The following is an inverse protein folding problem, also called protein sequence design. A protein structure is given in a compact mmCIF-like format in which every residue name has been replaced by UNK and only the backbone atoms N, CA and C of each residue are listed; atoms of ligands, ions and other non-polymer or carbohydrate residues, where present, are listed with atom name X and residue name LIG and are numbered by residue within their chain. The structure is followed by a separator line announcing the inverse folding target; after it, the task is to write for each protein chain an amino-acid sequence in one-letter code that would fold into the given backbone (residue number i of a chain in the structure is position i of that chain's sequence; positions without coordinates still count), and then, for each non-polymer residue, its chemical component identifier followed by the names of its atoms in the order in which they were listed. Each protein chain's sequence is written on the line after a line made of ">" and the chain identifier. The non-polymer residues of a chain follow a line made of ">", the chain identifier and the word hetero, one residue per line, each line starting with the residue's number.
data_IF_684133526136
#
_entry.id   IF_684133526136
#
_cell.length_a   1.000
_cell.length_b   1.000
_cell.length_c   1.000
_cell.angle_alpha   90.00
_cell.angle_beta   90.00
_cell.angle_gamma   90.00
#
_symmetry.space_group_name_H-M   'P 1'
#
loop_
_entity.id
_entity.type
_entity.pdbx_description
1 polymer ?
#
# COMPACT_ATOMS: atom_id res chain seq x y z
N UNK A 1 28.63 34.84 9.42
CA UNK A 1 27.36 34.53 10.09
C UNK A 1 26.20 33.51 9.18
N UNK A 2 25.73 34.00 7.50
CA UNK A 2 24.88 33.87 6.81
C UNK A 2 25.55 32.26 6.34
N UNK A 3 26.90 32.07 5.89
CA UNK A 3 27.09 30.68 5.49
C UNK A 3 26.63 29.67 6.66
N UNK A 4 26.95 29.72 7.86
CA UNK A 4 26.55 28.82 8.76
C UNK A 4 24.83 28.40 9.40
N UNK A 5 24.08 29.54 8.95
CA UNK A 5 22.97 29.81 8.96
C UNK A 5 22.06 28.72 8.02
N UNK A 6 23.06 28.84 6.77
CA UNK A 6 22.86 28.05 5.58
C UNK A 6 23.19 26.75 6.12
N UNK A 7 23.89 26.43 6.34
CA UNK A 7 24.55 24.67 7.06
C UNK A 7 23.63 24.15 7.70
N UNK A 8 23.84 24.74 8.68
CA UNK A 8 22.65 24.30 10.08
C UNK A 8 21.39 24.21 9.21
N UNK A 9 20.80 24.79 8.57
CA UNK A 9 19.43 24.76 7.88
C UNK A 9 19.46 23.64 6.87
N UNK A 10 20.51 22.93 6.34
CA UNK A 10 20.70 22.11 5.25
C UNK A 10 20.83 20.92 6.16
N UNK A 11 21.40 20.74 7.08
CA UNK A 11 21.78 19.91 8.00
C UNK A 11 20.37 19.32 8.81
N UNK A 12 19.65 20.01 8.94
CA UNK A 12 18.37 20.07 9.32
C UNK A 12 17.16 18.97 8.59
N UNK A 13 17.04 20.29 7.21
CA UNK A 13 16.90 19.74 6.37
C UNK A 13 16.88 17.87 5.73
N UNK A 14 18.45 17.58 5.78
CA UNK A 14 18.33 16.30 5.32
C UNK A 14 18.30 15.40 6.53
N UNK A 15 18.48 15.89 8.15
CA UNK A 15 17.80 14.77 8.76
C UNK A 15 16.70 14.76 9.02
N UNK A 16 15.93 15.54 8.53
CA UNK A 16 14.63 15.46 8.47
C UNK A 16 14.00 14.59 6.83
N UNK A 17 14.48 14.37 6.08
CA UNK A 17 14.60 13.75 4.77
C UNK A 17 14.72 12.05 5.03
N UNK A 18 15.77 12.03 5.24
CA UNK A 18 16.69 10.44 5.94
C UNK A 18 14.98 9.84 7.01
N UNK A 19 14.86 10.99 8.14
CA UNK A 19 13.72 9.98 8.83
C UNK A 19 12.41 9.81 8.08
N UNK A 20 12.06 10.74 7.26
CA UNK A 20 10.64 10.29 6.80
C UNK A 20 11.11 8.86 5.35
N UNK A 21 12.09 9.20 4.74
CA UNK A 21 12.81 7.39 4.38
C UNK A 21 12.68 6.39 5.12
N UNK A 22 13.45 6.35 6.30
CA UNK A 22 13.15 5.08 7.51
C UNK A 22 12.02 4.84 7.54
N UNK A 23 10.96 5.93 8.21
CA UNK A 23 9.46 5.19 8.43
C UNK A 23 9.16 4.65 7.15
N UNK A 24 9.25 5.24 6.03
CA UNK A 24 8.55 4.30 4.62
C UNK A 24 9.20 3.36 4.85
N UNK A 25 10.35 2.70 4.77
CA UNK A 25 11.00 1.72 4.48
C UNK A 25 10.44 0.60 5.33
N UNK A 26 10.73 0.95 6.87
CA UNK A 26 9.96 0.46 7.39
C UNK A 26 8.52 0.19 7.33
N UNK A 27 7.58 0.63 6.96
CA UNK A 27 6.52 0.73 6.34
C UNK A 27 6.18 -0.19 5.38
N UNK A 28 7.22 -0.28 4.18
CA UNK A 28 7.10 -0.78 3.53
C UNK A 28 7.73 -2.38 3.21
N UNK A 29 8.68 -2.15 4.58
CA UNK A 29 9.16 -3.87 4.80
C UNK A 29 8.10 -4.57 5.66
N UNK A 30 7.22 -3.87 6.07
CA UNK A 30 6.03 -4.78 6.97
C UNK A 30 5.03 -4.87 6.35
N UNK A 31 4.78 -4.11 5.06
CA UNK A 31 4.02 -4.59 4.18
C UNK A 31 4.46 -5.44 3.40
N UNK A 32 5.30 -5.63 3.14
CA UNK A 32 5.84 -6.62 2.27
C UNK A 32 5.47 -8.37 3.46
N UNK A 33 6.70 -7.98 4.53
CA UNK A 33 6.17 -9.37 5.51
C UNK A 33 4.58 -9.73 5.88
N UNK A 34 3.88 -8.48 5.81
CA UNK A 34 2.94 -9.19 5.59
C UNK A 34 2.17 -9.40 4.61
N UNK A 35 2.26 -9.42 3.68
CA UNK A 35 1.61 -10.04 1.96
C UNK A 35 2.59 -11.02 1.85
N UNK A 36 3.55 -11.54 2.55
CA UNK A 36 4.52 -12.44 2.06
C UNK A 36 3.55 -13.77 3.00
N UNK A 37 3.68 -13.27 4.60
CA UNK A 37 2.73 -14.36 4.94
C UNK A 37 1.39 -14.99 5.05
N UNK A 38 0.96 -13.90 4.23
CA UNK A 38 -0.44 -14.13 4.35
C UNK A 38 -0.27 -14.95 2.92
N UNK A 39 0.39 -15.52 1.94
CA UNK A 39 0.21 -15.97 0.91
C UNK A 39 1.05 -17.33 1.54
N UNK A 40 1.94 -17.44 2.05
CA UNK A 40 2.48 -18.81 2.78
C UNK A 40 1.39 -19.42 3.71
N UNK A 41 0.70 -18.55 4.33
CA UNK A 41 -0.58 -19.04 5.39
C UNK A 41 -1.56 -18.71 4.94
N UNK A 42 -2.67 -19.06 4.10
CA UNK A 42 -3.86 -18.03 3.41
C UNK A 42 -4.68 -17.76 4.81
N UNK A 43 -5.52 -16.58 5.11
CA UNK A 43 -6.49 -16.56 5.87
C UNK A 43 -7.76 -18.17 5.50
N UNK A 44 -8.23 -18.46 6.05
CA UNK A 44 -8.68 -19.79 6.24
C UNK A 44 -8.03 -20.99 6.65
N UNK A 45 -6.45 -20.76 6.54
CA UNK A 45 -5.54 -21.99 6.60
C UNK A 45 -5.73 -22.76 5.33
N UNK A 46 -4.94 -24.17 5.42
CA UNK A 46 -4.75 -25.04 4.54
C UNK A 46 -5.19 -26.06 4.78
N UNK A 47 -5.21 -26.73 3.55
CA UNK A 47 -5.87 -28.44 3.78
C UNK A 47 -4.51 -29.78 4.38
N UNK A 48 -4.67 -30.15 5.59
CA UNK A 48 -4.10 -30.74 6.40
C UNK A 48 -3.06 -31.59 5.21
N UNK A 49 -2.02 -32.62 5.31
CA UNK A 49 -1.66 -33.40 4.20
C UNK A 49 -1.97 -34.56 5.47
N UNK A 50 -2.13 -35.17 6.39
CA UNK A 50 -2.29 -36.07 7.33
C UNK A 50 -3.90 -36.33 7.73
N UNK A 51 -4.25 -35.35 7.43
CA UNK A 51 -5.89 -35.61 7.33
C UNK A 51 -6.17 -36.49 6.16
N UNK A 52 -6.14 -38.29 6.80
CA UNK A 52 -7.03 -39.54 6.32
C UNK A 52 -8.09 -39.01 6.59
N UNK A 53 -8.93 -38.63 6.87
CA UNK A 53 -10.30 -37.97 6.42
C UNK A 53 -10.36 -36.56 6.01
N UNK A 54 -10.89 -35.53 5.49
CA UNK A 54 -10.88 -34.41 4.95
C UNK A 54 -11.88 -34.05 6.63
N UNK A 55 -11.19 -32.49 6.68
CA UNK A 55 -11.73 -31.96 7.92
C UNK A 55 -13.36 -32.08 7.61
N UNK A 56 -13.97 -32.11 9.07
CA UNK A 56 -15.83 -32.69 8.43
C UNK A 56 -16.13 -31.84 8.39
N UNK A 57 -16.59 -30.42 7.99
CA UNK A 57 -16.19 -29.48 6.66
C UNK A 57 -16.11 -29.40 5.47
N UNK A 58 -15.13 -30.30 5.38
CA UNK A 58 -14.59 -30.30 3.57
C UNK A 58 -15.27 -31.17 3.16
N UNK A 59 -15.86 -30.91 1.81
CA UNK A 59 -15.90 -31.83 0.77
C UNK A 59 -14.90 -32.93 0.55
N UNK A 60 -14.74 -34.13 0.21
CA UNK A 60 -13.64 -35.57 -0.15
C UNK A 60 -13.03 -34.74 -1.40
N UNK A 61 -12.85 -33.09 -1.59
CA UNK A 61 -11.82 -32.65 -3.22
C UNK A 61 -11.32 -32.06 -2.91
N UNK A 62 -10.63 -31.63 -1.74
CA UNK A 62 -9.85 -30.40 -1.20
C UNK A 62 -8.25 -31.61 -1.35
N UNK A 63 -7.50 -31.19 -2.24
CA UNK A 63 -5.66 -31.94 -2.61
C UNK A 63 -5.62 -31.14 -1.01
N UNK A 64 -4.75 -32.33 -0.24
CA UNK A 64 -4.11 -31.79 0.59
C UNK A 64 -2.82 -30.66 -0.20
N UNK A 65 -2.54 -29.39 1.14
CA UNK A 65 -2.32 -28.45 0.35
C UNK A 65 -2.88 -27.03 -0.33
N UNK A 66 -4.08 -27.62 -0.25
CA UNK A 66 -5.19 -26.26 -1.14
C UNK A 66 -5.52 -25.14 -0.44
N UNK A 67 -4.99 -24.08 -0.37
CA UNK A 67 -6.35 -22.91 0.32
C UNK A 67 -7.12 -23.07 0.89
N UNK A 68 -7.76 -23.06 1.58
CA UNK A 68 -8.72 -23.17 2.56
C UNK A 68 -9.69 -21.65 1.69
N UNK A 69 -9.26 -20.46 1.71
CA UNK A 69 -9.28 -19.74 1.17
C UNK A 69 -9.93 -19.78 -0.42
N UNK A 70 -9.52 -20.60 -1.32
CA UNK A 70 -10.41 -20.85 -2.54
C UNK A 70 -11.40 -21.42 -2.58
N UNK A 71 -11.90 -21.99 -1.32
CA UNK A 71 -12.84 -23.28 -1.27
C UNK A 71 -14.24 -22.04 -0.56
N UNK A 72 -14.34 -21.52 -0.04
CA UNK A 72 -15.45 -21.05 0.31
C UNK A 72 -15.97 -19.76 -0.62
N UNK A 73 -14.98 -19.28 -1.02
CA UNK A 73 -15.49 -18.15 -2.51
C UNK A 73 -14.52 -18.06 -3.26
N UNK A 74 -14.03 -18.66 -4.72
CA UNK A 74 -13.49 -18.69 -5.73
C UNK A 74 -13.29 -17.56 -6.17
N UNK A 75 -14.13 -16.55 -6.73
CA UNK A 75 -14.49 -15.28 -6.90
C UNK A 75 -13.94 -14.39 -6.04
N UNK A 76 -13.71 -14.40 -4.69
CA UNK A 76 -13.28 -13.94 -3.69
C UNK A 76 -12.15 -14.01 -2.57
N UNK A 77 -11.68 -14.97 -3.32
CA UNK A 77 -10.17 -15.97 -2.84
C UNK A 77 -8.90 -15.39 -4.26
N UNK A 78 -9.45 -15.80 -5.24
CA UNK A 78 -8.67 -14.90 -6.65
C UNK A 78 -8.64 -13.13 -6.50
N UNK A 79 -9.82 -12.70 -5.85
CA UNK A 79 -9.54 -11.13 -5.77
C UNK A 79 -8.13 -10.93 -4.99
N UNK A 80 -8.53 -11.26 -3.58
CA UNK A 80 -7.42 -11.55 -2.53
C UNK A 80 -5.80 -11.72 -3.09
N UNK A 81 -5.77 -13.18 -3.74
CA UNK A 81 -4.62 -13.39 -3.89
C UNK A 81 -4.10 -12.07 -5.65
N UNK A 82 -4.47 -11.63 -6.10
CA UNK A 82 -4.27 -10.14 -6.73
C UNK A 82 -3.70 -9.05 -6.51
N UNK A 83 -4.68 -8.31 -5.20
CA UNK A 83 -4.70 -7.47 -4.62
C UNK A 83 -3.19 -7.69 -3.75
N UNK A 84 -2.91 -9.26 -2.93
CA UNK A 84 -2.53 -9.48 -2.42
C UNK A 84 -0.44 -9.08 -2.65
N UNK A 85 -0.92 -9.59 -4.12
CA UNK A 85 0.28 -9.76 -4.76
C UNK A 85 0.61 -8.49 -5.54
N UNK A 86 -0.31 -7.80 -5.67
CA UNK A 86 0.32 -6.30 -5.96
C UNK A 86 0.63 -5.75 -4.99
N UNK A 87 0.09 -6.30 -3.89
CA UNK A 87 0.83 -5.11 -2.51
C UNK A 87 2.24 -5.46 -2.26
N UNK A 88 2.12 -6.87 -2.45
CA UNK A 88 3.64 -7.40 -2.03
C UNK A 88 4.60 -7.01 -3.62
N UNK A 89 4.65 -6.71 -4.60
CA UNK A 89 5.49 -6.23 -5.33
C UNK A 89 5.82 -4.92 -5.53
N UNK A 90 4.28 -4.00 -5.34
CA UNK A 90 4.58 -2.85 -5.14
C UNK A 90 5.73 -2.64 -3.90
N UNK A 91 5.32 -2.85 -2.62
CA UNK A 91 6.07 -2.96 -1.56
C UNK A 91 7.33 -3.07 -1.71
N UNK A 92 8.00 -4.19 -2.65
CA UNK A 92 9.66 -5.05 -2.90
C UNK A 92 10.05 -3.62 -4.11
N UNK A 93 9.25 -2.92 -4.76
CA UNK A 93 9.38 -2.20 -5.45
C UNK A 93 10.31 -1.68 -4.70
N UNK A 94 9.27 -0.60 -4.17
CA UNK A 94 9.47 0.63 -3.32
C UNK A 94 11.19 0.15 -2.06
N UNK A 95 11.26 -0.77 -1.64
CA UNK A 95 12.69 -1.28 -1.20
C UNK A 95 13.79 -1.39 -2.05
N UNK A 96 13.69 -2.23 -3.05
CA UNK A 96 14.55 -1.78 -4.24
C UNK A 96 15.02 -0.84 -4.55
N UNK A 97 14.19 0.21 -5.10
CA UNK A 97 14.67 1.52 -5.89
C UNK A 97 15.08 2.70 -4.56
N UNK A 98 14.62 2.35 -3.12
CA UNK A 98 15.86 3.04 -1.94
C UNK A 98 17.06 1.94 -1.65
N UNK A 99 16.93 0.80 -1.77
CA UNK A 99 18.36 0.22 -1.49
C UNK A 99 19.55 0.34 -2.47
N UNK A 100 19.13 0.72 -4.13
CA UNK A 100 19.56 0.47 -5.07
C UNK A 100 20.45 1.97 -5.33
N UNK A 101 20.08 3.17 -4.06
CA UNK A 101 20.59 4.34 -4.38
C UNK A 101 20.79 5.12 -6.39
N UNK A 102 19.53 4.60 -6.80
CA UNK A 102 19.37 4.83 -8.48
C UNK A 102 19.29 6.68 -8.71
N UNK A 103 20.01 7.50 -8.74
CA UNK A 103 20.13 8.48 -8.78
C UNK A 103 18.94 9.20 -10.27
N UNK A 104 17.76 8.26 -10.23
CA UNK A 104 16.93 9.23 -10.99
C UNK A 104 17.10 10.47 -10.61
N UNK A 105 16.12 11.37 -11.71
CA UNK A 105 16.13 13.05 -11.31
C UNK A 105 14.88 12.95 -10.14
N UNK A 106 15.80 13.38 -8.78
CA UNK A 106 15.43 13.53 -7.45
C UNK A 106 13.08 13.28 -7.73
N UNK A 107 12.79 14.27 -8.19
CA UNK A 107 11.35 14.31 -8.54
C UNK A 107 10.86 13.22 -8.96
N UNK A 108 11.20 12.69 -9.95
CA UNK A 108 10.31 11.58 -10.54
C UNK A 108 10.55 10.36 -9.93
N UNK A 109 11.76 9.94 -8.86
CA UNK A 109 11.64 8.86 -8.11
C UNK A 109 11.02 9.11 -6.60
N UNK A 110 10.93 10.21 -5.93
CA UNK A 110 9.92 10.33 -5.22
C UNK A 110 8.37 10.79 -5.38
N UNK A 111 8.18 10.84 -6.51
CA UNK A 111 6.81 10.84 -7.23
C UNK A 111 6.44 9.79 -7.12
N UNK A 112 7.21 8.20 -8.25
CA UNK A 112 7.21 7.29 -8.04
C UNK A 112 7.19 6.61 -7.00
N UNK A 113 7.66 6.51 -5.70
CA UNK A 113 7.74 5.94 -4.17
C UNK A 113 5.89 6.20 -3.63
N UNK A 114 5.58 7.67 -3.73
CA UNK A 114 4.59 8.51 -3.41
C UNK A 114 3.55 7.68 -4.21
N UNK A 115 3.60 7.35 -5.48
CA UNK A 115 2.27 6.69 -6.04
C UNK A 115 2.62 5.43 -5.99
N UNK A 116 3.84 4.50 -6.05
CA UNK A 116 3.76 2.76 -5.63
C UNK A 116 3.14 2.79 -3.48
N UNK A 117 3.23 3.36 -2.90
CA UNK A 117 2.56 3.77 -1.57
C UNK A 117 1.07 3.61 -1.12
N UNK A 118 0.75 4.54 -2.15
CA UNK A 118 -0.61 4.65 -2.27
C UNK A 118 -1.32 3.24 -2.90
N UNK A 119 -0.64 2.64 -3.86
CA UNK A 119 -1.18 1.92 -4.51
C UNK A 119 -0.91 0.25 -3.68
N UNK A 120 0.07 0.15 -2.66
CA UNK A 120 0.31 -0.26 -1.47
C UNK A 120 -0.38 -0.46 -0.63
N UNK A 121 -1.06 0.74 -0.29
CA UNK A 121 -1.62 0.45 1.32
C UNK A 121 -3.15 0.20 0.55
N UNK A 122 -3.37 0.80 -0.91
CA UNK A 122 -5.09 0.66 -0.99
C UNK A 122 -4.92 -0.67 -1.17
N UNK A 123 -4.24 -1.78 -1.83
CA UNK A 123 -4.43 -2.75 -2.34
C UNK A 123 -4.10 -3.78 -1.18
N UNK A 124 -3.80 -3.78 -0.06
CA UNK A 124 -3.68 -4.31 0.65
C UNK A 124 -4.87 -4.30 1.41
N UNK A 125 -5.32 -2.91 1.85
CA UNK A 125 -6.69 -2.74 2.35
C UNK A 125 -8.00 -3.57 1.70
N UNK A 126 -7.75 -3.86 0.26
CA UNK A 126 -8.93 -4.10 -0.70
C UNK A 126 -8.56 -5.87 -0.54
N UNK A 127 -7.46 -6.46 -0.06
CA UNK A 127 -6.99 -7.83 -0.07
C UNK A 127 -7.97 -8.47 1.60
N UNK A 128 -7.29 -7.31 2.44
CA UNK A 128 -8.11 -7.65 3.46
C UNK A 128 -9.28 -8.26 3.50
N UNK A 129 -10.58 -6.95 3.03
CA UNK A 129 -11.80 -7.15 2.59
C UNK A 129 -12.00 -8.67 1.83
N UNK A 130 -11.25 -8.97 1.07
CA UNK A 130 -11.91 -10.31 0.07
C UNK A 130 -11.35 -11.09 0.99
N UNK A 131 -10.18 -11.44 2.15
CA UNK A 131 -9.64 -12.24 2.92
C UNK A 131 -10.77 -12.65 3.81
N UNK A 132 -11.58 -11.76 4.96
CA UNK A 132 -12.47 -11.31 5.40
C UNK A 132 -13.88 -12.10 5.01
N UNK A 133 -14.47 -11.13 3.85
CA UNK A 133 -15.83 -12.12 3.24
C UNK A 133 -15.28 -13.26 2.82
N UNK A 134 -14.02 -13.78 2.17
CA UNK A 134 -14.49 -15.19 1.62
C UNK A 134 -13.92 -16.22 3.11
N UNK A 135 -13.39 -15.83 4.03
CA UNK A 135 -13.70 -16.65 5.41
C UNK A 135 -14.88 -16.36 6.16
N UNK A 136 -15.96 -15.60 5.96
CA UNK A 136 -17.00 -15.39 6.48
C UNK A 136 -18.05 -15.37 6.13
N UNK A 137 -18.65 -16.52 5.86
CA UNK A 137 -19.61 -16.47 4.89
C UNK A 137 -21.27 -15.51 5.94
N UNK A 138 -22.12 -15.61 4.72
CA UNK A 138 -23.15 -14.58 4.19
C UNK A 138 -23.99 -14.59 5.71
N UNK A 139 -23.91 -15.66 6.34
CA UNK A 139 -24.99 -15.86 7.83
C UNK A 139 -24.11 -14.96 8.67
N UNK A 140 -23.15 -14.64 8.51
CA UNK A 140 -22.50 -13.31 9.66
C UNK A 140 -22.77 -11.79 9.09
N UNK A 141 -23.86 -11.23 9.43
CA UNK A 141 -24.35 -9.87 9.10
C UNK A 141 -24.00 -8.60 9.52
N UNK A 142 -23.24 -9.22 10.51
CA UNK A 142 -22.67 -7.55 11.76
C UNK A 142 -21.65 -7.45 11.18
N UNK A 143 -20.26 -8.64 10.32
CA UNK A 143 -19.16 -8.57 10.28
C UNK A 143 -18.89 -8.14 8.87
N UNK A 144 -19.74 -8.01 7.83
CA UNK A 144 -20.02 -7.29 6.98
C UNK A 144 -20.42 -5.86 6.27
N UNK A 145 -21.30 -5.12 7.49
CA UNK A 145 -21.96 -4.28 8.14
C UNK A 145 -20.34 -3.64 8.27
N UNK A 146 -20.06 -4.53 9.16
CA UNK A 146 -18.51 -3.50 9.74
C UNK A 146 -17.89 -3.69 8.44
N UNK A 147 -17.43 -4.50 7.92
CA UNK A 147 -16.55 -4.42 6.94
C UNK A 147 -17.01 -3.15 5.52
N UNK A 148 -18.15 -2.90 5.35
CA UNK A 148 -18.78 -1.84 4.36
C UNK A 148 -18.49 -0.50 4.92
N UNK A 149 -18.70 -0.09 5.94
CA UNK A 149 -18.71 0.75 6.91
C UNK A 149 -17.45 0.76 7.03
N UNK A 150 -16.48 0.60 7.16
CA UNK A 150 -14.65 0.25 7.09
C UNK A 150 -14.49 0.56 5.30
N UNK A 151 -14.84 0.56 4.97
CA UNK A 151 -14.64 0.59 3.29
C UNK A 151 -15.03 2.05 2.77
N UNK A 152 -16.42 1.98 3.06
CA UNK A 152 -16.67 3.83 3.28
C UNK A 152 -15.79 4.61 3.63
N UNK A 153 -15.44 4.21 4.96
CA UNK A 153 -14.41 5.22 5.83
C UNK A 153 -13.26 5.40 4.99
N UNK A 154 -12.61 4.14 4.65
CA UNK A 154 -11.14 4.06 3.87
C UNK A 154 -11.57 4.66 2.77
N UNK A 155 -12.60 4.98 2.05
CA UNK A 155 -12.59 5.45 0.40
C UNK A 155 -12.83 6.91 0.89
N UNK A 156 -13.35 7.47 1.81
CA UNK A 156 -13.39 9.19 2.26
C UNK A 156 -12.34 9.60 2.74
N UNK A 157 -11.12 8.53 3.37
CA UNK A 157 -10.08 9.20 3.69
C UNK A 157 -8.93 9.02 2.76
N UNK A 158 -9.17 8.24 1.45
CA UNK A 158 -8.71 8.72 0.94
C UNK A 158 -8.89 9.67 -0.28
N UNK A 159 -10.27 10.07 -0.56
CA UNK A 159 -10.59 11.11 -1.59
C UNK A 159 -10.19 11.93 -0.61
N UNK A 160 -10.15 12.70 0.50
CA UNK A 160 -9.90 13.52 1.61
C UNK A 160 -8.29 13.72 0.95
N UNK A 161 -7.69 12.71 0.91
CA UNK A 161 -5.73 12.92 1.17
C UNK A 161 -5.79 13.35 -0.67
N UNK A 162 -6.58 12.45 -0.98
CA UNK A 162 -6.19 12.95 -2.82
C UNK A 162 -6.75 14.45 -3.18
N UNK A 163 -7.76 14.45 -2.73
CA UNK A 163 -8.58 16.07 -2.70
C UNK A 163 -7.38 17.28 -2.15
N UNK A 164 -6.83 17.04 -0.93
CA UNK A 164 -5.64 18.24 -0.92
C UNK A 164 -4.23 17.84 -1.39
N UNK A 165 -4.22 16.94 -1.78
CA UNK A 165 -2.97 16.48 -2.47
C UNK A 165 -3.23 17.19 -3.83
N UNK A 166 -4.15 17.01 -4.58
CA UNK A 166 -4.56 17.88 -5.51
C UNK A 166 -4.50 19.37 -5.70
N UNK A 167 -5.24 19.97 -4.29
CA UNK A 167 -5.29 21.62 -4.25
C UNK A 167 -3.66 22.00 -4.17
N UNK A 168 -2.87 21.27 -3.26
CA UNK A 168 -1.30 21.25 -3.27
C UNK A 168 -0.67 21.42 -4.53
N UNK A 169 -1.45 20.26 -5.43
CA UNK A 169 -0.58 20.47 -6.76
C UNK A 169 -0.82 21.90 -7.13
N UNK A 170 -2.19 21.97 -7.26
CA UNK A 170 -2.69 23.47 -8.55
C UNK A 170 -1.74 24.40 -7.50
N UNK A 171 -2.06 24.67 -6.44
CA UNK A 171 -1.57 26.02 -6.36
C UNK A 171 -0.44 26.13 -6.22
N UNK A 172 0.43 25.45 -5.76
CA UNK A 172 2.22 25.02 -6.17
C UNK A 172 2.62 25.58 -7.61
N UNK A 173 1.69 24.90 -8.26
CA UNK A 173 1.60 25.01 -10.09
C UNK A 173 1.31 26.38 -10.23
N UNK A 174 0.42 27.42 -10.11
CA UNK A 174 0.35 28.44 -9.81
C UNK A 174 1.63 29.97 -9.16
N UNK A 175 1.94 29.55 -8.17
CA UNK A 175 2.99 29.80 -7.81
C UNK A 175 4.38 30.05 -8.44
N UNK A 176 4.72 28.40 -8.80
CA UNK A 176 5.75 28.54 -9.93
C UNK A 176 5.29 29.52 -11.28
N UNK A 177 4.07 29.41 -11.89
CA UNK A 177 3.94 30.26 -13.12
C UNK A 177 3.74 31.38 -12.83
N UNK A 178 3.00 32.26 -11.59
CA UNK A 178 3.75 33.56 -11.26
C UNK A 178 5.19 34.12 -11.25
N UNK A 179 5.66 33.19 -10.35
CA UNK A 179 7.51 33.46 -10.66
C UNK A 179 7.92 33.69 -11.95
N UNK A 180 7.71 32.75 -12.33
CA UNK A 180 7.95 32.71 -14.13
C UNK A 180 7.69 33.87 -15.19
N UNK A 181 6.53 34.55 -14.82
CA UNK A 181 6.27 35.72 -15.13
C UNK A 181 7.03 37.07 -14.56
N UNK A 182 6.78 36.80 -13.31
CA UNK A 182 7.57 37.89 -12.86
C UNK A 182 9.12 38.24 -13.29
N UNK A 183 9.62 37.04 -13.54
CA UNK A 183 11.19 37.03 -13.93
C UNK A 183 11.43 37.58 -15.47
N UNK A 184 10.08 37.18 -16.54
CA UNK A 184 10.15 37.49 -17.94
C UNK A 184 10.01 38.86 -17.67
N UNK A 185 9.24 39.35 -17.01
CA UNK A 185 8.71 41.15 -17.43
C UNK A 185 10.16 42.40 -16.33
N UNK A 186 11.05 41.47 -15.94
CA UNK A 186 11.88 41.77 -14.87
C UNK A 186 13.24 42.26 -16.20
N UNK A 187 12.79 41.22 -17.28
CA UNK A 187 14.21 41.25 -18.13
C UNK A 187 14.17 41.79 -19.00
N UNK A 188 12.98 42.40 -19.37
CA UNK A 188 12.45 43.38 -20.37
C UNK A 188 12.43 45.13 -19.90
#
# INVERSE_FOLDING_TARGET
>A
MVMMKKFEKYSIFQKAEEKKDEHLLIAASVIAAIAYSAAISPPGGIASVDAGKPPAFAPNSLKPSESLLGYFDSNLSDRFWIFNTISLLTSLSVIFFYVSGLSLKRKFQVWLMRVAMWITISSMAIAYVFAVRATNPSTHKDTQKTLNIGVIAWGIMLFVTYACAWVNWIWTRDDQVEAAARHTDNIV
#
